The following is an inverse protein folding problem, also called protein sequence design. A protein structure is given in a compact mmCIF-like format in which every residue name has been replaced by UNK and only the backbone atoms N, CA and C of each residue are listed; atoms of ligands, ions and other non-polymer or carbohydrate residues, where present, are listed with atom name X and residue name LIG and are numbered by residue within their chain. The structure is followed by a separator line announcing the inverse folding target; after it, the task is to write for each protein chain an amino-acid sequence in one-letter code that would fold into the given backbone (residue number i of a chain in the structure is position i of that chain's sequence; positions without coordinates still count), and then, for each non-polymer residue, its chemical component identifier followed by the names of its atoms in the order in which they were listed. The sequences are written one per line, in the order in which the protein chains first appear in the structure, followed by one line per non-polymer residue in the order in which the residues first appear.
data_IF_370580451084
#
_entry.id   IF_370580451084
#
_cell.length_a   1.000
_cell.length_b   1.000
_cell.length_c   1.000
_cell.angle_alpha   90.00
_cell.angle_beta   90.00
_cell.angle_gamma   90.00
#
_symmetry.space_group_name_H-M   'P 1'
#
loop_
_entity.id
_entity.type
_entity.pdbx_description
1 polymer ?
#
# COMPACT_ATOMS: atom_id res chain seq x y z
N UNK A 1 -39.11 3.36 -8.62
CA UNK A 1 -38.63 2.01 -8.66
C UNK A 1 -36.97 2.65 -9.53
N UNK A 2 -36.35 3.01 -8.68
CA UNK A 2 -35.13 3.25 -9.21
C UNK A 2 -33.78 2.05 -9.15
N UNK A 3 -33.31 1.89 -10.41
CA UNK A 3 -32.52 0.42 -10.36
C UNK A 3 -31.37 0.96 -9.98
N UNK A 4 -30.63 -0.09 -9.15
CA UNK A 4 -29.77 0.16 -8.65
C UNK A 4 -28.20 -0.02 -9.74
N UNK A 5 -28.19 0.25 -10.83
CA UNK A 5 -27.93 -0.22 -11.92
C UNK A 5 -26.26 1.10 -11.95
N UNK A 6 -26.18 2.16 -11.04
CA UNK A 6 -25.89 3.31 -11.17
C UNK A 6 -24.61 2.98 -10.55
N UNK A 7 -23.66 2.23 -9.69
CA UNK A 7 -23.04 1.74 -8.41
C UNK A 7 -21.79 0.88 -8.72
N UNK A 8 -21.83 0.10 -9.77
CA UNK A 8 -20.95 -0.72 -9.86
C UNK A 8 -20.07 -0.38 -11.68
N UNK A 9 -19.54 0.32 -12.01
CA UNK A 9 -18.50 0.39 -13.02
C UNK A 9 -17.15 0.46 -12.18
N UNK A 10 -16.98 -0.66 -12.06
CA UNK A 10 -15.24 -0.53 -11.38
C UNK A 10 -14.50 0.58 -12.59
N UNK A 11 -14.13 1.64 -11.47
CA UNK A 11 -13.38 2.66 -12.16
C UNK A 11 -12.14 1.87 -12.68
N UNK A 12 -12.02 1.45 -13.65
CA UNK A 12 -10.50 1.15 -14.45
C UNK A 12 -10.30 2.03 -14.85
N UNK A 13 -9.28 3.17 -14.55
CA UNK A 13 -9.01 4.45 -14.68
C UNK A 13 -7.93 3.80 -16.32
N UNK A 14 -7.67 4.65 -17.20
CA UNK A 14 -7.41 4.20 -18.30
C UNK A 14 -6.13 4.47 -18.15
N UNK A 15 -5.12 3.92 -18.45
CA UNK A 15 -3.41 3.71 -18.03
C UNK A 15 -2.83 5.24 -18.25
N UNK A 16 -3.33 5.71 -19.50
CA UNK A 16 -2.65 7.46 -19.43
C UNK A 16 -3.29 8.13 -18.79
N UNK A 17 -4.40 7.93 -17.75
CA UNK A 17 -5.09 8.87 -16.80
C UNK A 17 -4.39 8.60 -15.53
N UNK A 18 -3.96 6.87 -15.66
CA UNK A 18 -3.77 6.57 -14.34
C UNK A 18 -2.15 7.65 -14.11
N UNK A 19 -1.00 7.24 -15.18
CA UNK A 19 0.05 8.15 -15.64
C UNK A 19 0.28 9.62 -15.68
N UNK A 20 -1.03 10.32 -15.87
CA UNK A 20 -0.91 11.52 -15.53
C UNK A 20 -0.84 12.09 -14.12
N UNK A 21 -2.15 10.94 -13.27
CA UNK A 21 -1.67 11.68 -11.70
C UNK A 21 -0.79 11.32 -11.03
N UNK A 22 -0.08 10.14 -11.91
CA UNK A 22 1.13 9.90 -11.11
C UNK A 22 2.22 11.01 -10.83
N UNK A 23 2.23 11.51 -12.82
CA UNK A 23 3.51 12.61 -12.72
C UNK A 23 3.11 14.14 -12.02
N UNK A 24 1.44 14.19 -11.84
CA UNK A 24 1.27 14.89 -11.15
C UNK A 24 1.47 14.97 -9.32
N UNK A 25 1.81 14.26 -8.82
CA UNK A 25 2.13 13.77 -7.65
C UNK A 25 3.70 13.31 -7.57
N UNK A 26 4.55 13.80 -8.09
CA UNK A 26 5.97 13.02 -8.68
C UNK A 26 6.34 11.41 -8.26
N UNK A 27 5.27 10.50 -8.94
CA UNK A 27 5.39 9.28 -8.04
C UNK A 27 6.03 8.63 -9.72
N UNK A 28 6.68 7.51 -9.02
CA UNK A 28 7.88 7.02 -10.12
C UNK A 28 6.89 6.99 -11.62
N UNK A 29 7.87 6.98 -12.81
CA UNK A 29 7.67 6.69 -14.15
C UNK A 29 7.37 5.04 -14.09
N UNK A 30 7.91 3.99 -13.25
CA UNK A 30 7.52 2.92 -13.63
C UNK A 30 6.61 2.44 -12.95
N UNK A 31 5.72 1.36 -13.92
CA UNK A 31 4.38 1.40 -13.64
C UNK A 31 4.19 0.76 -12.10
N UNK A 32 3.31 0.98 -11.13
CA UNK A 32 3.49 0.45 -9.80
C UNK A 32 2.85 -1.36 -9.88
N UNK A 33 3.55 -2.33 -9.20
CA UNK A 33 2.84 -3.56 -8.89
C UNK A 33 1.68 -3.23 -8.80
N UNK A 34 1.06 -4.93 -9.26
CA UNK A 34 -0.26 -4.77 -9.21
C UNK A 34 -1.33 -4.90 -7.90
N UNK A 35 -0.26 -4.45 -6.49
CA UNK A 35 -0.85 -4.89 -5.23
C UNK A 35 -1.21 -3.25 -4.76
N UNK A 36 -0.51 -2.06 -5.70
CA UNK A 36 -0.30 -1.43 -5.21
C UNK A 36 -1.31 -0.49 -6.16
N UNK A 37 -1.03 -1.14 -7.84
CA UNK A 37 -1.79 -0.05 -8.55
C UNK A 37 -3.73 0.13 -8.20
N UNK A 38 -3.78 -1.45 -7.85
CA UNK A 38 -5.69 -1.17 -7.21
C UNK A 38 -5.66 0.03 -6.42
N UNK A 39 -5.12 -0.26 -5.14
CA UNK A 39 -5.45 0.66 -4.04
C UNK A 39 -5.24 2.34 -4.53
N UNK A 40 -3.90 2.41 -5.08
CA UNK A 40 -4.03 3.74 -5.84
C UNK A 40 -4.61 4.43 -6.45
N UNK A 41 -5.50 3.10 -7.79
CA UNK A 41 -6.38 3.43 -8.60
C UNK A 41 -7.47 4.26 -7.52
N UNK A 42 -8.21 3.75 -6.97
CA UNK A 42 -9.06 3.83 -5.97
C UNK A 42 -8.86 5.09 -5.36
N UNK A 43 -7.93 5.71 -4.50
CA UNK A 43 -7.32 6.74 -4.05
C UNK A 43 -7.56 7.60 -5.13
N UNK A 44 -6.62 7.23 -5.82
CA UNK A 44 -6.89 8.77 -7.25
C UNK A 44 -8.12 8.89 -7.75
N UNK A 45 -9.47 8.27 -7.53
CA UNK A 45 -10.54 8.85 -7.77
C UNK A 45 -11.53 9.43 -6.46
N UNK A 46 -10.73 9.21 -5.48
CA UNK A 46 -11.66 10.41 -4.62
C UNK A 46 -11.81 11.96 -4.89
N UNK A 47 -10.63 12.60 -5.82
CA UNK A 47 -10.65 14.00 -5.65
C UNK A 47 -8.82 14.40 -6.12
N UNK A 48 -8.80 15.34 -5.76
CA UNK A 48 -7.70 16.44 -5.50
C UNK A 48 -6.58 15.80 -4.30
N UNK A 49 -5.89 15.29 -4.36
CA UNK A 49 -4.59 15.10 -2.94
C UNK A 49 -3.57 14.86 -3.75
N UNK A 50 -2.49 15.58 -2.76
CA UNK A 50 -1.07 15.51 -2.66
C UNK A 50 -0.46 13.85 -2.45
N UNK A 51 -0.03 13.48 -2.92
CA UNK A 51 0.22 11.93 -2.73
C UNK A 51 2.14 11.75 -2.70
N UNK A 52 2.46 11.80 -1.33
CA UNK A 52 4.37 11.72 -1.61
C UNK A 52 4.96 9.94 -1.28
N UNK A 53 5.07 9.51 -1.92
CA UNK A 53 5.85 7.80 -2.13
C UNK A 53 6.89 8.12 -0.92
N UNK A 54 6.86 6.91 0.08
CA UNK A 54 8.17 6.85 1.49
C UNK A 54 8.74 5.63 0.91
N UNK A 55 8.28 5.03 0.29
CA UNK A 55 9.15 3.92 0.01
C UNK A 55 9.49 3.51 -1.82
N UNK A 56 10.92 3.39 -1.67
CA UNK A 56 11.54 3.02 -3.06
C UNK A 56 12.21 1.49 -3.04
N UNK A 57 12.23 0.79 -3.98
CA UNK A 57 13.28 -0.20 -4.18
C UNK A 57 14.28 0.01 -5.47
N UNK A 58 15.46 -0.87 -5.77
CA UNK A 58 15.91 -0.79 -7.06
C UNK A 58 14.73 -1.56 -8.30
N UNK A 59 14.28 -2.56 -7.00
CA UNK A 59 13.77 -3.65 -7.99
C UNK A 59 12.04 -2.76 -9.13
N UNK A 60 11.76 -1.93 -8.07
CA UNK A 60 10.09 -1.70 -8.59
C UNK A 60 9.91 0.16 -8.76
N UNK A 61 10.97 0.62 -7.53
CA UNK A 61 10.68 1.76 -7.62
C UNK A 61 9.67 2.19 -6.54
N UNK A 62 8.79 1.38 -6.05
CA UNK A 62 7.40 1.45 -5.30
C UNK A 62 7.60 1.35 -4.06
N UNK A 63 7.89 0.13 -3.72
CA UNK A 63 8.14 -0.98 -2.09
C UNK A 63 8.85 -1.21 -1.64
N UNK A 64 9.22 -1.68 -0.34
CA UNK A 64 10.28 -2.45 -0.14
C UNK A 64 9.96 -3.72 0.58
N UNK A 65 10.78 -4.91 0.34
CA UNK A 65 10.56 -6.16 1.84
C UNK A 65 10.12 -5.84 2.66
N UNK A 66 9.09 -6.14 3.48
CA UNK A 66 8.66 -6.33 5.05
C UNK A 66 9.28 -7.42 6.10
N UNK A 67 9.58 -6.86 7.29
CA UNK A 67 9.77 -7.43 8.31
C UNK A 67 10.70 -6.88 9.26
N UNK A 68 10.20 -5.51 9.82
CA UNK A 68 10.57 -4.70 10.40
C UNK A 68 10.54 -5.60 12.21
N UNK A 69 9.37 -6.62 12.17
CA UNK A 69 9.04 -7.12 13.59
C UNK A 69 9.85 -8.60 12.96
N UNK A 70 10.91 -8.52 14.02
CA UNK A 70 11.60 -9.71 14.57
C UNK A 70 11.09 -10.12 16.29
N UNK A 71 11.08 -11.52 16.37
CA UNK A 71 10.54 -11.86 17.47
C UNK A 71 11.99 -11.67 18.37
N UNK A 72 12.15 -12.18 19.64
CA UNK A 72 13.16 -11.74 20.28
C UNK A 72 14.35 -12.67 19.96
N UNK A 73 14.17 -13.72 19.11
CA UNK A 73 15.19 -14.31 18.84
C UNK A 73 16.11 -14.54 17.44
N UNK A 74 15.16 -12.79 16.78
CA UNK A 74 15.61 -12.48 15.52
C UNK A 74 15.04 -12.98 14.43
N UNK A 75 13.58 -13.60 14.77
CA UNK A 75 13.04 -15.12 13.95
C UNK A 75 12.11 -13.73 13.18
N UNK A 76 11.88 -13.42 11.42
CA UNK A 76 11.06 -13.25 11.11
C UNK A 76 10.12 -13.83 10.95
N UNK A 77 8.39 -13.69 10.94
CA UNK A 77 7.01 -14.55 10.76
C UNK A 77 7.33 -15.07 10.06
N UNK A 78 6.55 -16.69 9.69
CA UNK A 78 6.68 -16.97 8.52
C UNK A 78 5.23 -16.51 6.96
N UNK A 79 4.26 -15.84 7.83
CA UNK A 79 3.31 -15.09 7.29
C UNK A 79 3.76 -13.99 6.48
N UNK A 80 4.68 -13.12 6.44
CA UNK A 80 5.58 -12.02 5.74
C UNK A 80 6.49 -12.89 4.21
N UNK A 81 6.38 -14.21 4.54
CA UNK A 81 6.92 -14.81 3.30
C UNK A 81 5.90 -14.94 2.14
N UNK A 82 6.26 -14.99 1.23
CA UNK A 82 5.60 -15.87 0.16
C UNK A 82 6.56 -16.72 -0.55
N UNK A 83 6.19 -17.56 -1.13
CA UNK A 83 6.29 -18.81 -1.59
C UNK A 83 6.14 -18.86 -3.77
N UNK A 84 7.26 -18.48 -4.09
CA UNK A 84 7.09 -18.40 -5.09
C UNK A 84 6.88 -19.57 -5.85
N UNK A 85 6.61 -19.81 -7.55
CA UNK A 85 6.32 -21.01 -7.98
C UNK A 85 7.21 -22.07 -8.09
N UNK A 86 8.62 -21.57 -8.46
CA UNK A 86 9.71 -22.15 -8.47
C UNK A 86 10.24 -22.44 -6.97
N UNK A 87 9.14 -22.86 -5.80
CA UNK A 87 9.26 -22.76 -4.14
C UNK A 87 10.70 -22.05 -3.16
N UNK A 88 11.25 -20.68 -4.11
CA UNK A 88 11.82 -19.80 -3.53
C UNK A 88 10.56 -18.61 -2.64
N UNK A 89 11.39 -18.53 -1.33
CA UNK A 89 10.64 -17.59 -0.35
C UNK A 89 11.12 -16.41 -0.57
N UNK A 90 10.62 -15.27 -0.21
CA UNK A 90 10.68 -13.82 -0.78
C UNK A 90 10.24 -13.35 0.45
N UNK A 91 10.62 -12.17 0.93
CA UNK A 91 9.60 -11.23 2.30
C UNK A 91 8.70 -10.98 1.41
N UNK A 92 7.70 -10.53 1.38
CA UNK A 92 6.53 -9.93 0.99
C UNK A 92 6.39 -8.25 1.15
N UNK A 93 5.81 -7.88 0.17
CA UNK A 93 6.48 -6.12 0.31
C UNK A 93 5.61 -5.17 1.05
N UNK A 94 5.92 -3.81 1.12
CA UNK A 94 4.88 -3.26 1.11
C UNK A 94 5.09 -1.75 0.98
N UNK A 95 4.13 -0.98 0.44
CA UNK A 95 4.07 0.74 -0.03
C UNK A 95 3.98 1.50 0.74
N UNK A 96 4.53 2.41 1.32
CA UNK A 96 4.36 3.23 1.89
C UNK A 96 3.68 4.54 1.31
N UNK A 97 3.13 5.35 1.89
CA UNK A 97 2.94 6.94 1.07
C UNK A 97 2.28 7.97 2.08
N UNK A 98 2.41 9.22 2.13
CA UNK A 98 1.73 10.40 2.34
C UNK A 98 0.45 10.74 1.77
N UNK A 99 -0.86 11.04 1.99
CA UNK A 99 -1.80 11.33 1.09
C UNK A 99 -2.23 12.52 2.10
N UNK A 100 -2.49 13.36 1.42
CA UNK A 100 -2.69 14.58 2.31
C UNK A 100 -3.87 15.55 0.90
N UNK A 101 -5.33 15.37 1.82
CA UNK A 101 -6.38 15.91 1.22
C UNK A 101 -7.10 17.31 0.80
N UNK A 102 -5.76 17.93 1.50
CA UNK A 102 -5.99 19.66 2.06
C UNK A 102 -7.15 20.10 3.72
N UNK A 103 -7.34 18.40 4.07
CA UNK A 103 -8.04 18.47 5.74
C UNK A 103 -7.25 17.69 6.28
N UNK A 104 -6.56 16.89 6.04
CA UNK A 104 -5.90 15.64 6.78
C UNK A 104 -4.73 15.35 6.29
N UNK A 105 -3.74 14.89 6.99
CA UNK A 105 -2.33 14.35 6.16
C UNK A 105 -2.36 13.07 7.28
N UNK A 106 -2.60 11.78 6.30
CA UNK A 106 -2.47 10.14 6.34
C UNK A 106 -1.27 9.86 6.31
N UNK A 107 -0.88 8.92 6.83
CA UNK A 107 0.10 7.87 6.22
C UNK A 107 -0.60 6.43 5.78
N UNK A 108 -0.56 6.30 4.62
CA UNK A 108 -1.03 4.93 4.03
C UNK A 108 -0.15 4.01 3.45
N UNK A 109 -0.52 2.86 4.09
CA UNK A 109 0.55 1.34 3.75
C UNK A 109 -0.16 0.13 2.91
N UNK A 110 -0.09 0.08 1.61
CA UNK A 110 -0.17 -1.33 0.99
C UNK A 110 0.58 -2.46 1.58
N UNK A 111 0.56 -3.67 1.54
CA UNK A 111 0.90 -4.80 1.75
C UNK A 111 0.53 -5.48 0.51
N UNK A 112 1.58 -6.05 0.23
CA UNK A 112 1.00 -6.82 -0.91
C UNK A 112 0.44 -8.47 -0.42
N UNK A 113 -1.00 -8.53 -0.31
CA UNK A 113 -1.58 -9.82 0.09
C UNK A 113 -2.67 -9.76 -0.80
N UNK A 114 -3.45 -11.09 -0.62
CA UNK A 114 -4.63 -11.29 -1.51
C UNK A 114 -5.55 -11.56 -0.38
N UNK A 115 -6.67 -11.58 0.29
CA UNK A 115 -6.96 -10.05 -0.54
C UNK A 115 -6.32 -9.13 -0.04
N UNK A 116 -6.81 -7.32 -0.47
CA UNK A 116 -5.76 -6.81 -0.17
C UNK A 116 -5.98 -6.05 1.25
N UNK A 117 -4.95 -5.42 1.34
CA UNK A 117 -4.22 -5.12 3.00
C UNK A 117 -4.01 -3.80 2.81
N UNK A 118 -5.07 -3.08 3.17
CA UNK A 118 -4.32 -1.49 3.45
C UNK A 118 -4.98 -0.96 4.03
N UNK A 119 -4.00 0.17 4.89
CA UNK A 119 -4.57 1.21 6.36
C UNK A 119 -4.01 2.49 6.26
N UNK A 120 -4.82 3.27 6.43
CA UNK A 120 -5.04 4.66 6.51
C UNK A 120 -4.71 5.01 8.19
N UNK A 121 -3.54 5.70 8.44
CA UNK A 121 -3.30 6.13 10.23
C UNK A 121 -2.79 7.84 9.54
N UNK A 122 -3.77 8.24 10.35
CA UNK A 122 -3.66 10.08 10.48
C UNK A 122 -2.11 10.54 10.98
N UNK A 123 -1.68 11.46 10.33
CA UNK A 123 -0.51 11.99 10.60
C UNK A 123 -0.48 13.01 11.99
N UNK A 124 -1.68 13.63 12.02
CA UNK A 124 -1.36 14.97 12.75
C UNK A 124 -0.37 15.80 12.35
N UNK A 125 0.58 16.49 12.55
CA UNK A 125 0.60 18.26 12.51
C UNK A 125 2.58 17.48 12.53
N UNK A 126 2.68 15.89 13.03
CA UNK A 126 4.12 15.70 12.93
C UNK A 126 4.53 14.70 11.94
N UNK A 127 5.87 14.90 11.17
CA UNK A 127 5.91 14.13 10.56
C UNK A 127 6.37 12.87 11.06
N UNK A 128 5.50 11.65 10.41
CA UNK A 128 5.96 10.29 11.05
C UNK A 128 6.71 9.42 10.19
N UNK A 129 7.80 8.58 10.89
CA UNK A 129 9.26 7.98 9.79
C UNK A 129 8.17 7.06 8.95
N UNK A 130 8.65 6.37 7.97
CA UNK A 130 8.42 5.50 7.27
C UNK A 130 8.51 4.19 7.42
N UNK A 131 9.15 4.05 8.90
CA UNK A 131 9.61 3.08 9.56
C UNK A 131 8.64 2.81 10.93
N UNK A 132 7.55 3.69 10.76
CA UNK A 132 6.65 3.43 12.12
C UNK A 132 5.18 2.99 11.00
N UNK A 133 5.17 3.31 10.15
CA UNK A 133 4.49 3.35 9.08
C UNK A 133 3.98 2.15 8.94
N UNK A 134 5.19 1.66 8.19
CA UNK A 134 5.77 0.13 8.20
C UNK A 134 5.41 -1.20 9.13
N UNK A 135 6.36 -0.69 10.72
CA UNK A 135 5.89 -1.71 11.56
C UNK A 135 4.48 -1.51 11.51
N UNK A 136 3.98 -0.41 11.72
CA UNK A 136 2.43 -0.60 12.10
C UNK A 136 1.52 -1.99 11.42
N UNK A 137 1.54 -1.43 10.31
CA UNK A 137 0.79 -2.26 9.13
C UNK A 137 1.12 -3.41 9.25
N UNK A 138 2.42 -3.60 9.80
CA UNK A 138 3.07 -5.39 9.58
C UNK A 138 2.25 -5.85 10.66
N UNK A 139 2.26 -5.17 11.83
CA UNK A 139 1.96 -5.45 13.16
C UNK A 139 0.43 -5.95 12.89
N UNK A 140 -0.64 -4.72 12.70
CA UNK A 140 -1.69 -5.24 12.28
C UNK A 140 -2.48 -6.24 11.44
N UNK A 141 -1.27 -6.56 10.07
CA UNK A 141 -1.08 -7.73 9.56
C UNK A 141 -1.33 -8.87 10.25
N UNK A 142 -0.19 -9.28 11.16
CA UNK A 142 0.04 -10.20 11.73
C UNK A 142 -1.29 -10.40 12.57
N UNK A 143 -1.47 -9.58 13.48
CA UNK A 143 -2.42 -9.95 14.24
C UNK A 143 -3.66 -10.09 13.52
N UNK A 144 -4.03 -9.65 12.37
CA UNK A 144 -5.46 -10.48 11.87
C UNK A 144 -5.05 -11.62 11.03
N UNK A 145 -4.01 -12.19 11.40
CA UNK A 145 -3.50 -13.82 10.94
C UNK A 145 -3.91 -14.73 12.17
N UNK A 146 -3.67 -14.32 13.29
CA UNK A 146 -3.69 -14.84 14.61
C UNK A 146 -5.43 -14.82 15.06
N UNK A 147 -6.09 -13.84 14.80
CA UNK A 147 -7.76 -13.85 14.71
C UNK A 147 -8.58 -14.92 14.03
N UNK A 148 -8.06 -15.48 13.00
CA UNK A 148 -8.36 -16.62 12.29
C UNK A 148 -8.47 -18.02 12.61
N UNK A 149 -8.16 -18.36 14.01
CA UNK A 149 -8.16 -20.03 14.43
C UNK A 149 -8.94 -20.26 15.46
#
# INVERSE_FOLDING_TARGET
MQTLAQFVWLINMRPTELEALCQKNKLPKQPPPEFVRRPLEELLTLGPMDIQLLTASDEDSWSVPVGLMVTEDGVIADELFITNNDRSQRLRRACAMTVDDGTTRYGMAIMETSPDFTRMYPLGDKAVPVEEILAQVELEFLSSKEENF
#
